data_IF_641481316449
#
_entry.id   IF_641481316449
#
_cell.length_a   1.000
_cell.length_b   1.000
_cell.length_c   1.000
_cell.angle_alpha   90.00
_cell.angle_beta   90.00
_cell.angle_gamma   90.00
#
_symmetry.space_group_name_H-M   'P 1'
#
loop_
_entity.id
_entity.type
_entity.pdbx_description
1 polymer ?
#
# COMPACT_ATOMS: atom_id res chain seq x y z
N UNK A 1 5.35 -6.95 -45.99
CA UNK A 1 4.41 -7.18 -44.73
C UNK A 1 5.57 -7.81 -43.39
N UNK A 2 6.57 -8.52 -43.52
CA UNK A 2 7.09 -9.16 -42.37
C UNK A 2 7.77 -8.05 -41.53
N UNK A 3 8.50 -6.79 -42.24
CA UNK A 3 8.83 -5.96 -41.01
C UNK A 3 7.80 -5.27 -40.22
N UNK A 4 6.66 -4.68 -40.99
CA UNK A 4 5.37 -3.97 -40.17
C UNK A 4 5.30 -5.05 -38.82
N UNK A 5 4.80 -6.38 -38.96
CA UNK A 5 4.66 -7.39 -37.85
C UNK A 5 5.86 -7.54 -37.34
N UNK A 6 6.84 -7.60 -37.47
CA UNK A 6 8.21 -7.52 -36.15
C UNK A 6 8.28 -6.30 -35.81
N UNK A 7 7.60 -4.95 -36.21
CA UNK A 7 7.90 -3.56 -35.52
C UNK A 7 7.00 -3.53 -34.76
N UNK A 8 5.43 -3.82 -34.77
CA UNK A 8 4.33 -4.33 -34.07
C UNK A 8 4.41 -5.18 -33.06
N UNK A 9 5.27 -6.17 -33.43
CA UNK A 9 5.31 -6.85 -32.26
C UNK A 9 6.50 -6.77 -31.33
N UNK A 10 7.73 -5.74 -31.81
CA UNK A 10 8.49 -4.99 -30.98
C UNK A 10 8.12 -3.77 -29.96
N UNK A 11 7.58 -3.05 -31.03
CA UNK A 11 6.46 -2.05 -30.23
C UNK A 11 5.82 -2.71 -28.95
N UNK A 12 5.08 -3.32 -29.38
CA UNK A 12 3.87 -4.01 -27.94
C UNK A 12 4.53 -4.75 -26.99
N UNK A 13 5.92 -5.32 -27.12
CA UNK A 13 6.74 -5.98 -26.33
C UNK A 13 7.64 -5.16 -25.38
N UNK A 14 8.06 -3.96 -25.82
CA UNK A 14 8.65 -2.87 -25.39
C UNK A 14 7.22 -2.12 -24.30
N UNK A 15 6.10 -1.83 -24.79
CA UNK A 15 4.84 -0.95 -23.78
C UNK A 15 4.74 -1.84 -23.07
N UNK A 16 4.40 -3.23 -23.11
CA UNK A 16 3.89 -4.55 -22.42
C UNK A 16 5.06 -5.35 -21.06
N UNK A 17 6.31 -4.93 -21.30
CA UNK A 17 7.47 -5.37 -20.56
C UNK A 17 8.26 -3.84 -19.75
N UNK A 18 7.39 -2.74 -20.12
CA UNK A 18 8.86 -1.91 -19.62
C UNK A 18 7.86 -1.05 -18.03
N UNK A 19 7.38 -2.40 -17.64
CA UNK A 19 7.03 -2.12 -16.09
C UNK A 19 8.76 -2.31 -15.27
N UNK A 20 8.56 -1.25 -15.04
CA UNK A 20 9.45 -1.89 -13.73
C UNK A 20 9.26 -1.72 -12.46
N UNK A 21 9.20 -3.06 -11.74
CA UNK A 21 8.83 -3.27 -10.65
C UNK A 21 9.19 -2.08 -9.36
N UNK A 22 8.11 -1.70 -9.34
CA UNK A 22 8.55 -0.39 -8.03
C UNK A 22 8.69 -1.49 -6.65
N UNK A 23 9.64 -1.16 -6.02
CA UNK A 23 10.13 -1.90 -4.86
C UNK A 23 9.02 -1.82 -4.24
N UNK A 24 8.09 -2.37 -3.45
CA UNK A 24 7.44 -1.84 -2.91
C UNK A 24 7.94 -1.55 -1.30
N UNK A 25 7.42 -0.44 -0.48
CA UNK A 25 8.42 0.57 0.20
C UNK A 25 7.92 -0.33 1.48
N UNK A 26 8.86 -0.05 2.03
CA UNK A 26 8.83 -0.63 4.14
C UNK A 26 8.23 0.73 4.72
N UNK A 27 7.09 -0.26 5.34
CA UNK A 27 6.72 1.32 5.83
C UNK A 27 6.11 1.22 7.44
N UNK A 28 6.80 1.66 8.32
CA UNK A 28 6.32 1.14 9.33
C UNK A 28 5.22 2.07 9.96
N UNK A 29 4.30 1.67 10.29
CA UNK A 29 3.27 2.19 11.52
C UNK A 29 3.17 2.25 12.70
N UNK A 30 3.16 3.00 13.54
CA UNK A 30 3.05 3.27 15.29
C UNK A 30 1.59 3.76 14.95
N UNK A 31 0.71 2.61 15.81
CA UNK A 31 -0.25 2.75 16.74
C UNK A 31 -0.03 3.82 17.92
N UNK A 32 -0.48 4.58 18.52
CA UNK A 32 0.03 5.42 19.28
C UNK A 32 -1.22 5.04 20.59
N UNK A 33 -0.35 4.69 21.83
CA UNK A 33 -0.87 4.65 23.06
C UNK A 33 -0.20 3.20 23.32
N UNK A 34 -1.08 2.30 24.35
CA UNK A 34 -0.87 0.61 24.49
C UNK A 34 -0.92 0.43 25.50
N UNK A 35 -0.96 -1.16 26.22
CA UNK A 35 -1.38 -1.56 27.48
C UNK A 35 -2.63 -0.96 28.11
N UNK A 36 -2.24 -0.04 29.37
CA UNK A 36 -3.04 -0.07 29.97
C UNK A 36 -3.34 1.85 29.85
N UNK A 37 -2.57 2.15 28.73
CA UNK A 37 -2.84 3.54 28.18
C UNK A 37 -3.41 3.87 27.08
N UNK A 38 -5.08 4.44 26.91
CA UNK A 38 -5.78 4.60 26.28
C UNK A 38 -5.76 5.62 25.76
N UNK A 39 -5.33 6.20 25.95
CA UNK A 39 -4.89 7.98 25.44
C UNK A 39 -6.11 8.71 25.51
N UNK A 40 -6.62 9.83 24.86
CA UNK A 40 -7.96 10.51 25.11
C UNK A 40 -8.91 9.33 25.10
N UNK A 41 -10.31 9.98 26.09
CA UNK A 41 -11.37 8.98 25.94
C UNK A 41 -12.67 9.78 26.18
N UNK A 42 -13.52 9.79 25.14
CA UNK A 42 -14.95 9.84 24.42
C UNK A 42 -15.95 9.02 24.89
N UNK A 43 -16.95 9.04 25.99
CA UNK A 43 -17.76 7.89 25.69
C UNK A 43 -17.26 6.52 26.16
N UNK A 44 -17.37 5.86 25.03
CA UNK A 44 -17.14 4.57 24.65
C UNK A 44 -15.74 4.38 23.84
N UNK A 45 -15.23 5.61 23.14
CA UNK A 45 -14.30 5.32 22.52
C UNK A 45 -12.76 5.93 23.19
N UNK A 46 -11.90 5.63 22.71
CA UNK A 46 -10.54 5.85 22.99
C UNK A 46 -9.54 5.85 22.04
N UNK A 47 -8.41 6.78 21.99
CA UNK A 47 -7.86 6.90 20.80
C UNK A 47 -6.71 6.00 20.30
N UNK A 48 -6.72 5.14 21.65
CA UNK A 48 -5.99 3.60 20.90
C UNK A 48 -6.63 2.69 20.58
N UNK A 49 -7.97 2.37 20.44
CA UNK A 49 -8.65 1.55 19.34
C UNK A 49 -8.62 2.25 18.40
N UNK A 50 -9.31 3.31 18.21
CA UNK A 50 -9.48 4.61 16.80
C UNK A 50 -7.67 4.22 16.12
N UNK A 51 -6.54 4.49 16.90
CA UNK A 51 -5.62 4.54 15.93
C UNK A 51 -4.81 3.01 15.68
N UNK A 52 -5.10 2.08 16.49
CA UNK A 52 -5.10 0.88 16.34
C UNK A 52 -5.97 0.26 15.20
N UNK A 53 -7.35 0.85 14.82
CA UNK A 53 -8.18 0.08 13.58
C UNK A 53 -7.41 0.63 12.75
N UNK A 54 -7.56 1.95 12.65
CA UNK A 54 -6.81 2.38 11.57
C UNK A 54 -5.53 1.55 10.81
N UNK A 55 -4.59 1.45 11.35
CA UNK A 55 -3.38 0.99 11.28
C UNK A 55 -3.36 -0.32 10.98
N UNK A 56 -4.75 -0.96 11.37
CA UNK A 56 -5.21 -2.14 10.95
C UNK A 56 -5.64 -1.82 9.25
N UNK A 57 -6.65 -1.33 9.08
CA UNK A 57 -7.12 -0.96 8.03
C UNK A 57 -6.09 -0.76 6.64
N UNK A 58 -4.91 0.40 6.97
CA UNK A 58 -3.65 0.53 6.06
C UNK A 58 -2.84 -0.77 5.77
N UNK A 59 -2.99 -2.03 6.61
CA UNK A 59 -1.92 -3.11 7.11
C UNK A 59 -2.61 -3.95 5.94
N UNK A 60 -4.29 -3.80 5.97
CA UNK A 60 -4.96 -4.41 4.77
C UNK A 60 -4.87 -4.44 3.92
N UNK A 61 -4.80 -2.94 3.05
CA UNK A 61 -4.63 -2.33 1.86
C UNK A 61 -3.49 -2.19 1.21
N UNK A 62 -1.80 -2.62 2.37
CA UNK A 62 -0.53 -2.70 1.77
C UNK A 62 -0.48 -4.22 1.70
#
# INVERSE_FOLDING_TARGET
MRGIKLFALSAFSASFLSFTPIHKKYIVIDAGHGGNDMGSIYGKFSEKEITVNIANEIKKLN
#
